data_IF_445224401323
#
_entry.id   IF_445224401323
#
_cell.length_a   1.000
_cell.length_b   1.000
_cell.length_c   1.000
_cell.angle_alpha   90.00
_cell.angle_beta   90.00
_cell.angle_gamma   90.00
#
_symmetry.space_group_name_H-M   'P 1'
#
loop_
_entity.id
_entity.type
_entity.pdbx_description
1 polymer ?
#
# COMPACT_ATOMS: atom_id res chain seq x y z
N UNK A 1 -97.23 -15.64 -16.24
CA UNK A 1 -95.56 -14.78 -15.60
C UNK A 1 -94.63 -15.31 -15.19
N UNK A 2 -93.72 -15.37 -15.63
CA UNK A 2 -92.21 -15.78 -15.31
C UNK A 2 -92.08 -17.09 -15.24
N UNK A 3 -90.90 -18.26 -15.93
CA UNK A 3 -89.99 -18.05 -16.14
C UNK A 3 -89.39 -19.56 -15.49
N UNK A 4 -88.45 -20.45 -15.85
CA UNK A 4 -87.08 -20.32 -15.83
C UNK A 4 -85.85 -20.04 -15.20
N UNK A 5 -85.28 -21.34 -14.29
CA UNK A 5 -83.81 -21.50 -15.02
C UNK A 5 -83.51 -22.46 -13.55
N UNK A 6 -83.23 -24.50 -13.52
CA UNK A 6 -81.88 -24.48 -13.10
C UNK A 6 -81.73 -25.80 -14.07
N UNK A 7 -80.84 -25.34 -14.65
CA UNK A 7 -79.67 -26.28 -15.02
C UNK A 7 -78.34 -25.89 -15.66
N UNK A 8 -77.94 -25.67 -14.52
CA UNK A 8 -76.22 -25.33 -14.77
C UNK A 8 -75.35 -24.50 -13.58
N UNK A 9 -74.67 -25.67 -12.71
CA UNK A 9 -73.88 -25.69 -11.88
C UNK A 9 -73.00 -27.37 -11.73
N UNK A 10 -72.81 -28.26 -12.33
CA UNK A 10 -72.26 -29.00 -12.50
C UNK A 10 -71.08 -28.92 -13.34
N UNK A 11 -71.01 -27.85 -14.52
CA UNK A 11 -69.71 -27.31 -15.42
C UNK A 11 -68.74 -26.35 -15.16
N UNK A 12 -68.36 -25.98 -13.93
CA UNK A 12 -67.71 -25.16 -13.58
C UNK A 12 -66.30 -25.30 -12.60
N UNK A 13 -66.66 -26.51 -12.12
CA UNK A 13 -65.83 -27.18 -11.30
C UNK A 13 -64.46 -27.41 -11.71
N UNK A 14 -64.12 -27.83 -13.39
CA UNK A 14 -63.66 -28.56 -13.96
C UNK A 14 -62.56 -27.74 -14.55
N UNK A 15 -61.90 -26.46 -14.16
CA UNK A 15 -60.72 -25.77 -15.50
C UNK A 15 -59.78 -24.91 -14.44
N UNK A 16 -60.10 -24.83 -13.11
CA UNK A 16 -59.15 -24.03 -12.07
C UNK A 16 -57.92 -24.67 -11.20
N UNK A 17 -57.90 -26.02 -11.37
CA UNK A 17 -56.67 -26.42 -11.31
C UNK A 17 -55.42 -26.06 -12.61
N UNK A 18 -55.99 -26.42 -13.95
CA UNK A 18 -54.95 -26.52 -15.17
C UNK A 18 -54.41 -25.27 -15.23
N UNK A 19 -54.85 -23.91 -14.97
CA UNK A 19 -54.38 -22.48 -15.02
C UNK A 19 -53.48 -22.18 -13.77
N UNK A 20 -53.52 -22.77 -12.56
CA UNK A 20 -52.91 -22.45 -11.44
C UNK A 20 -51.28 -22.64 -11.80
N UNK A 21 -51.09 -24.49 -12.25
CA UNK A 21 -49.68 -24.67 -12.78
C UNK A 21 -48.96 -23.82 -13.80
N UNK A 22 -49.40 -23.80 -14.39
CA UNK A 22 -49.08 -22.71 -15.76
C UNK A 22 -48.42 -21.51 -15.07
N UNK A 23 -49.59 -20.79 -14.79
CA UNK A 23 -49.29 -19.44 -13.77
C UNK A 23 -47.99 -19.49 -12.93
N UNK A 24 -47.59 -20.83 -12.09
CA UNK A 24 -47.00 -20.92 -11.11
C UNK A 24 -45.31 -21.00 -11.86
N UNK A 25 -45.28 -21.88 -13.36
CA UNK A 25 -43.97 -22.02 -14.16
C UNK A 25 -44.08 -20.86 -15.14
N UNK A 26 -44.69 -19.95 -14.66
CA UNK A 26 -44.35 -18.28 -15.88
C UNK A 26 -44.04 -17.64 -14.23
N UNK A 27 -44.28 -17.42 -13.40
CA UNK A 27 -43.60 -17.09 -12.36
C UNK A 27 -41.94 -17.59 -11.69
N UNK A 28 -42.20 -19.04 -11.39
CA UNK A 28 -41.12 -19.43 -11.91
C UNK A 28 -39.64 -18.87 -12.77
N UNK A 29 -40.55 -19.13 -13.79
CA UNK A 29 -39.15 -18.62 -15.00
C UNK A 29 -38.41 -17.08 -15.18
N UNK A 30 -39.38 -16.25 -14.71
CA UNK A 30 -39.08 -14.98 -14.37
C UNK A 30 -38.04 -14.34 -13.46
N UNK A 31 -38.33 -15.13 -12.25
CA UNK A 31 -37.51 -15.27 -11.33
C UNK A 31 -35.94 -15.42 -10.91
N UNK A 32 -35.85 -16.73 -12.36
CA UNK A 32 -34.75 -16.80 -12.48
C UNK A 32 -34.14 -15.62 -13.61
N UNK A 33 -34.92 -15.01 -13.74
CA UNK A 33 -33.86 -13.75 -15.15
C UNK A 33 -33.64 -12.87 -14.18
N UNK A 34 -34.24 -12.40 -12.98
CA UNK A 34 -33.76 -11.29 -12.38
C UNK A 34 -32.73 -11.35 -11.23
N UNK A 35 -32.50 -12.62 -11.21
CA UNK A 35 -30.99 -13.14 -10.15
C UNK A 35 -30.15 -13.38 -10.96
N UNK A 36 -30.13 -13.49 -12.17
CA UNK A 36 -28.86 -12.93 -13.72
C UNK A 36 -27.89 -11.68 -13.61
N UNK A 37 -29.10 -11.05 -13.59
CA UNK A 37 -28.59 -9.14 -13.89
C UNK A 37 -28.29 -8.41 -12.53
N UNK A 38 -28.19 -9.30 -11.40
CA UNK A 38 -27.44 -8.05 -10.34
C UNK A 38 -25.96 -8.50 -10.03
N UNK A 39 -25.28 -9.73 -10.99
CA UNK A 39 -23.83 -10.08 -10.34
C UNK A 39 -22.98 -8.79 -10.89
N UNK A 40 -22.97 -8.08 -11.68
CA UNK A 40 -22.11 -7.19 -12.82
C UNK A 40 -21.97 -5.77 -11.75
N UNK A 41 -22.78 -5.68 -11.13
CA UNK A 41 -22.80 -4.55 -10.15
C UNK A 41 -21.86 -4.71 -9.14
N UNK A 42 -20.85 -5.06 -8.36
CA UNK A 42 -19.97 -5.43 -7.46
C UNK A 42 -18.41 -5.75 -7.91
N UNK A 43 -17.51 -4.79 -8.72
CA UNK A 43 -16.73 -4.31 -8.34
C UNK A 43 -15.92 -3.48 -9.19
N UNK A 44 -15.92 -2.11 -9.13
CA UNK A 44 -15.34 -1.07 -9.74
C UNK A 44 -15.89 0.48 -8.52
N UNK A 45 -14.44 0.12 -6.97
CA UNK A 45 -14.08 1.23 -6.71
C UNK A 45 -12.62 0.82 -6.27
N UNK A 46 -11.86 0.75 -7.28
CA UNK A 46 -10.52 1.19 -6.90
C UNK A 46 -10.06 3.00 -7.25
N UNK A 47 -10.86 3.56 -5.62
CA UNK A 47 -10.76 4.52 -5.65
C UNK A 47 -8.68 4.86 -5.72
N UNK A 48 -8.87 5.50 -7.03
CA UNK A 48 -7.44 6.44 -7.02
C UNK A 48 -7.38 7.34 -5.79
N UNK A 49 -6.44 6.88 -4.51
CA UNK A 49 -5.87 7.72 -3.45
C UNK A 49 -4.61 8.55 -4.44
N UNK A 50 -5.29 9.83 -4.47
CA UNK A 50 -4.34 11.23 -4.66
C UNK A 50 -5.18 12.04 -3.99
N UNK A 51 -3.91 12.66 -3.41
CA UNK A 51 -4.16 13.72 -2.50
C UNK A 51 -4.79 13.47 -1.25
N UNK A 52 -4.07 13.71 -0.29
CA UNK A 52 -3.87 14.64 0.79
C UNK A 52 -2.56 14.01 2.35
N UNK A 53 -1.73 15.25 2.35
CA UNK A 53 -1.15 15.26 2.81
C UNK A 53 0.22 16.38 2.83
N UNK A 54 0.03 17.08 1.67
CA UNK A 54 0.89 18.59 1.88
C UNK A 54 0.24 19.16 2.99
N UNK A 55 1.10 19.59 3.99
CA UNK A 55 0.65 20.58 5.47
C UNK A 55 0.34 19.53 6.41
N UNK A 56 1.32 18.64 7.05
CA UNK A 56 1.45 18.84 8.55
C UNK A 56 3.02 19.42 8.85
N UNK A 57 3.57 20.31 9.04
CA UNK A 57 4.64 21.46 9.43
C UNK A 57 6.09 20.77 9.40
N UNK A 58 6.75 21.50 8.92
CA UNK A 58 7.00 22.95 9.71
C UNK A 58 7.72 22.77 10.76
N UNK A 59 8.46 22.53 10.97
CA UNK A 59 9.46 21.74 12.48
C UNK A 59 10.95 22.86 11.56
N UNK A 60 10.49 23.70 11.57
CA UNK A 60 11.57 24.88 11.05
C UNK A 60 12.87 24.47 12.47
N UNK A 61 13.79 22.96 12.58
CA UNK A 61 15.20 23.49 13.02
C UNK A 61 15.79 24.54 12.71
N UNK A 62 15.73 25.67 13.20
CA UNK A 62 17.05 26.23 13.03
C UNK A 62 18.21 26.13 13.61
N UNK A 63 19.22 25.42 12.84
CA UNK A 63 20.54 25.10 12.94
C UNK A 63 21.17 26.33 13.14
N UNK A 64 20.66 27.18 13.88
CA UNK A 64 21.82 28.48 14.55
C UNK A 64 23.26 27.81 14.88
N UNK A 65 24.16 27.75 13.93
CA UNK A 65 25.24 28.21 14.48
C UNK A 65 25.88 27.14 15.76
N UNK A 66 25.85 25.74 15.73
CA UNK A 66 27.07 25.38 16.44
C UNK A 66 27.69 24.17 15.67
N UNK A 67 28.76 24.99 16.08
CA UNK A 67 30.52 24.07 15.64
C UNK A 67 30.16 22.72 15.94
N UNK A 68 30.72 21.64 14.51
CA UNK A 68 30.99 20.28 14.80
C UNK A 68 32.26 20.48 14.64
N UNK A 69 32.96 20.18 16.17
CA UNK A 69 34.44 19.97 15.61
C UNK A 69 34.44 18.46 14.76
N UNK A 70 35.99 18.74 14.25
CA UNK A 70 36.71 17.99 13.28
C UNK A 70 36.96 16.83 14.41
N UNK A 71 37.45 15.22 13.42
CA UNK A 71 37.44 14.27 14.61
C UNK A 71 39.27 15.00 14.93
N UNK A 72 39.54 14.82 16.10
CA UNK A 72 40.73 14.85 16.78
C UNK A 72 42.18 15.16 16.30
N UNK A 73 42.75 16.27 15.63
CA UNK A 73 44.03 16.70 16.09
C UNK A 73 44.36 17.67 17.22
N UNK A 74 45.45 17.72 17.95
CA UNK A 74 45.52 17.71 19.79
C UNK A 74 45.56 19.20 19.25
N UNK A 75 45.79 19.61 20.69
CA UNK A 75 45.81 20.94 20.72
C UNK A 75 44.82 21.88 21.65
N UNK A 76 46.13 21.57 22.94
CA UNK A 76 45.98 22.78 23.78
C UNK A 76 44.91 23.66 24.20
N UNK A 77 43.94 23.65 24.98
CA UNK A 77 42.86 24.91 25.28
C UNK A 77 43.56 25.57 26.30
N UNK A 78 43.98 26.79 25.69
CA UNK A 78 44.24 28.09 26.58
C UNK A 78 43.35 28.85 27.39
N UNK A 79 42.36 28.41 28.33
CA UNK A 79 41.02 29.62 28.70
C UNK A 79 41.99 30.34 29.79
N UNK A 80 41.83 31.11 29.55
CA UNK A 80 42.07 32.33 30.61
C UNK A 80 41.49 32.77 31.64
N UNK A 81 41.25 32.80 33.20
CA UNK A 81 40.74 33.20 33.81
C UNK A 81 40.98 32.92 34.92
N UNK A 82 41.46 34.71 35.77
CA UNK A 82 41.89 35.38 37.10
C UNK A 82 40.58 35.12 37.84
N UNK A 83 41.14 34.27 39.21
CA UNK A 83 39.84 34.33 40.32
C UNK A 83 40.33 33.66 41.62
N UNK A 84 40.85 34.09 42.20
CA UNK A 84 41.13 33.84 43.76
C UNK A 84 40.66 33.95 44.75
N UNK A 85 40.03 32.85 45.64
CA UNK A 85 39.18 33.01 46.94
C UNK A 85 38.74 31.65 47.46
N UNK A 86 39.74 31.63 48.54
CA UNK A 86 39.53 30.04 48.79
C UNK A 86 38.05 30.10 49.78
N UNK A 87 37.97 28.36 49.76
CA UNK A 87 36.87 28.15 51.00
C UNK A 87 37.22 26.60 51.33
N UNK A 88 37.57 26.28 52.32
CA UNK A 88 37.60 24.66 52.77
C UNK A 88 36.69 23.29 52.24
N UNK A 89 37.14 22.49 52.31
CA UNK A 89 36.40 21.21 53.04
C UNK A 89 35.25 20.46 52.35
N UNK A 90 35.53 19.34 51.61
CA UNK A 90 34.34 18.51 51.12
C UNK A 90 34.88 17.62 50.00
N UNK A 91 35.70 16.49 50.02
CA UNK A 91 36.28 15.94 48.85
C UNK A 91 35.38 14.93 48.58
N UNK A 92 34.30 15.74 47.54
CA UNK A 92 33.58 15.10 46.62
C UNK A 92 33.80 14.90 45.81
N UNK A 93 34.67 13.80 45.20
CA UNK A 93 34.89 13.97 43.76
C UNK A 93 34.24 14.83 42.74
N UNK A 94 34.10 16.09 42.06
CA UNK A 94 32.81 16.08 41.12
C UNK A 94 32.82 15.02 40.24
N UNK A 95 31.35 14.75 40.65
CA UNK A 95 30.97 13.48 40.14
C UNK A 95 30.82 14.14 38.51
N UNK A 96 32.12 13.33 38.05
CA UNK A 96 31.63 13.02 37.13
C UNK A 96 30.78 12.95 35.81
N UNK A 97 29.88 13.90 35.68
CA UNK A 97 28.96 12.99 34.80
C UNK A 97 29.51 12.43 33.51
N UNK A 98 28.68 10.90 33.80
CA UNK A 98 29.13 10.10 32.70
C UNK A 98 28.08 10.25 31.26
N UNK A 99 28.37 10.41 30.41
CA UNK A 99 27.21 9.86 29.22
C UNK A 99 26.55 9.12 29.35
N UNK A 100 25.73 8.78 28.98
CA UNK A 100 24.41 7.75 28.28
C UNK A 100 23.72 7.95 27.33
N UNK A 101 24.29 7.60 25.74
CA UNK A 101 23.78 7.29 24.93
C UNK A 101 22.94 7.18 24.13
N UNK A 102 21.36 7.69 24.09
CA UNK A 102 20.52 6.74 23.39
C UNK A 102 20.57 6.77 21.77
N UNK A 103 20.67 6.13 20.95
CA UNK A 103 20.71 6.34 19.62
C UNK A 103 18.98 5.83 19.01
N UNK A 104 18.37 6.69 18.07
CA UNK A 104 17.50 5.89 17.13
C UNK A 104 18.34 4.94 16.06
N UNK A 105 17.57 4.54 15.75
CA UNK A 105 18.24 3.50 14.09
C UNK A 105 18.39 3.99 13.61
N UNK A 106 19.39 3.80 12.55
CA UNK A 106 19.75 4.84 11.15
C UNK A 106 18.81 4.92 10.13
N UNK A 107 18.77 5.70 9.76
CA UNK A 107 17.81 6.02 8.64
C UNK A 107 18.04 5.26 7.20
N UNK A 108 17.14 5.29 6.27
CA UNK A 108 17.43 4.61 5.22
C UNK A 108 18.68 5.08 4.09
N UNK A 109 19.36 4.58 3.48
CA UNK A 109 20.87 5.08 2.77
C UNK A 109 20.43 5.90 1.86
N UNK A 110 20.65 7.18 1.47
CA UNK A 110 20.12 8.05 0.66
C UNK A 110 21.41 8.09 -0.37
N UNK A 111 21.10 8.51 -1.33
CA UNK A 111 22.23 9.25 -2.51
C UNK A 111 23.26 10.69 -2.48
N UNK A 112 24.18 10.66 -2.06
CA UNK A 112 25.03 11.36 -1.76
C UNK A 112 24.78 12.99 -2.52
N UNK A 113 24.62 12.67 -4.21
CA UNK A 113 24.89 13.86 -4.76
C UNK A 113 23.25 14.27 -5.19
N UNK A 114 22.46 13.59 -4.78
CA UNK A 114 21.05 14.14 -5.07
C UNK A 114 19.84 14.60 -3.81
N UNK A 115 20.67 14.72 -3.03
CA UNK A 115 20.14 15.04 -1.75
C UNK A 115 20.70 16.43 -0.81
N UNK A 116 21.00 17.27 -1.76
CA UNK A 116 21.99 18.57 -1.93
C UNK A 116 21.62 19.63 -0.21
N UNK A 117 20.54 19.27 -0.04
CA UNK A 117 20.16 20.14 0.87
C UNK A 117 19.95 20.07 2.44
N UNK A 118 20.26 18.15 2.57
CA UNK A 118 20.15 17.58 4.10
C UNK A 118 21.72 18.06 4.93
N UNK A 119 23.11 17.49 4.09
CA UNK A 119 24.14 18.01 4.40
C UNK A 119 25.09 18.92 3.92
N UNK A 120 25.69 19.78 4.46
CA UNK A 120 26.60 20.51 4.73
C UNK A 120 27.64 19.97 3.94
N UNK A 121 28.63 20.54 2.97
CA UNK A 121 29.92 20.36 2.26
C UNK A 121 30.91 19.51 3.18
N UNK A 122 31.04 19.86 4.48
CA UNK A 122 32.18 19.04 5.07
C UNK A 122 32.01 17.41 5.12
N UNK A 123 30.21 17.58 5.67
CA UNK A 123 30.08 16.07 6.07
C UNK A 123 29.58 14.64 4.65
N UNK A 124 29.58 16.08 3.59
CA UNK A 124 29.86 15.47 2.10
C UNK A 124 30.89 15.06 1.92
N UNK A 125 31.95 15.49 2.06
CA UNK A 125 33.55 15.39 1.81
C UNK A 125 33.63 14.29 2.83
N UNK A 126 33.60 14.51 4.32
CA UNK A 126 33.35 13.47 5.05
C UNK A 126 33.03 11.64 4.66
N UNK A 127 31.45 11.76 3.89
CA UNK A 127 31.26 10.48 3.43
C UNK A 127 31.97 10.17 2.17
N UNK A 128 31.86 10.89 1.26
CA UNK A 128 32.67 10.57 0.36
C UNK A 128 34.05 10.14 0.29
N UNK A 129 34.76 10.44 0.69
CA UNK A 129 35.89 9.83 1.48
C UNK A 129 35.99 8.93 2.03
N UNK A 130 34.95 8.71 3.33
CA UNK A 130 34.28 6.63 3.58
C UNK A 130 33.84 6.22 2.44
N UNK A 131 32.97 6.64 1.62
CA UNK A 131 32.53 5.84 0.36
C UNK A 131 34.10 5.28 -0.49
N UNK A 132 34.97 5.82 -0.76
CA UNK A 132 36.40 5.96 -1.10
C UNK A 132 37.10 4.40 -0.65
N UNK A 133 37.39 4.80 0.92
CA UNK A 133 37.67 3.68 2.07
C UNK A 133 36.93 2.42 1.71
N UNK A 134 35.71 2.64 1.57
CA UNK A 134 34.93 1.25 1.84
C UNK A 134 35.06 0.71 -0.05
N UNK A 135 35.42 1.49 -1.05
CA UNK A 135 35.46 0.54 -2.16
C UNK A 135 34.00 0.85 -2.30
N UNK A 136 33.05 1.96 -2.45
CA UNK A 136 31.48 1.81 -3.17
C UNK A 136 31.89 3.01 -3.97
N UNK A 137 31.13 2.20 -5.47
CA UNK A 137 31.31 3.31 -6.40
C UNK A 137 30.41 4.90 -6.29
N UNK A 138 30.83 5.50 -7.53
CA UNK A 138 30.14 6.82 -7.05
C UNK A 138 28.93 6.71 -7.22
N UNK A 139 27.98 5.93 -7.81
CA UNK A 139 26.98 5.80 -8.21
C UNK A 139 26.15 5.28 -7.16
N UNK A 140 27.10 4.41 -6.27
CA UNK A 140 26.41 3.95 -5.02
C UNK A 140 27.06 4.46 -4.05
N UNK A 141 27.44 5.51 -4.13
CA UNK A 141 27.78 6.06 -2.09
C UNK A 141 26.71 7.03 -2.03
N UNK A 142 26.52 6.39 -0.95
CA UNK A 142 25.49 7.05 0.00
C UNK A 142 25.65 7.37 1.44
N UNK A 143 24.80 7.86 2.33
CA UNK A 143 24.87 8.35 3.53
C UNK A 143 23.27 8.00 4.15
N UNK A 144 23.88 7.16 5.52
CA UNK A 144 22.56 7.33 6.42
C UNK A 144 22.60 8.25 7.95
N UNK A 145 21.48 8.32 8.32
CA UNK A 145 21.81 9.76 9.41
C UNK A 145 20.92 9.07 10.70
N UNK A 146 21.02 9.44 11.89
CA UNK A 146 20.68 8.48 13.44
C UNK A 146 20.86 10.14 14.62
N UNK A 147 19.38 9.60 15.25
CA UNK A 147 19.43 11.22 16.23
C UNK A 147 20.13 10.20 17.40
N UNK A 148 21.11 10.58 18.39
CA UNK A 148 21.62 10.19 19.34
C UNK A 148 21.16 11.67 20.75
N UNK A 149 21.03 11.10 21.61
CA UNK A 149 20.49 11.86 22.92
C UNK A 149 20.91 11.59 24.32
N UNK A 150 21.80 12.21 25.01
CA UNK A 150 22.24 11.91 26.18
C UNK A 150 21.45 11.97 27.16
N UNK A 151 20.48 10.72 27.78
CA UNK A 151 20.00 10.68 29.03
C UNK A 151 20.73 11.18 30.23
N UNK A 152 21.44 11.28 30.51
CA UNK A 152 22.31 11.91 31.58
C UNK A 152 22.53 13.60 31.17
N UNK A 153 22.09 14.28 30.28
CA UNK A 153 22.67 15.59 29.86
C UNK A 153 23.93 16.06 29.83
N UNK A 154 24.99 15.11 30.12
CA UNK A 154 25.89 15.78 30.88
C UNK A 154 26.60 16.94 30.06
N UNK A 155 26.33 17.56 29.32
CA UNK A 155 26.44 18.76 28.05
C UNK A 155 28.16 18.21 27.70
N UNK A 156 28.76 17.40 27.59
CA UNK A 156 30.06 16.60 27.27
C UNK A 156 30.08 15.63 26.19
N UNK A 157 30.53 15.74 25.05
CA UNK A 157 30.73 14.99 24.13
C UNK A 157 31.70 14.37 23.34
N UNK A 158 32.71 14.17 24.96
CA UNK A 158 33.52 13.18 24.94
C UNK A 158 32.96 11.76 23.73
N UNK A 159 32.39 11.18 24.24
CA UNK A 159 31.86 9.77 24.03
C UNK A 159 30.66 9.93 22.91
N UNK A 160 29.98 11.02 22.02
CA UNK A 160 29.32 11.21 21.71
C UNK A 160 29.94 10.08 20.11
N UNK A 161 28.38 9.29 20.25
CA UNK A 161 28.14 8.41 18.75
C UNK A 161 28.55 8.87 17.84
N UNK A 162 28.99 8.23 16.30
CA UNK A 162 28.72 8.92 15.08
C UNK A 162 26.99 9.23 14.78
N UNK A 163 26.97 10.23 14.08
CA UNK A 163 25.23 10.73 14.11
C UNK A 163 24.78 10.40 12.32
N UNK A 164 26.21 10.53 11.30
CA UNK A 164 25.83 10.11 10.39
C UNK A 164 27.60 8.84 9.89
N UNK A 165 26.94 8.14 8.75
CA UNK A 165 27.35 7.07 8.33
C UNK A 165 27.76 6.95 6.59
N UNK A 166 28.58 6.68 5.77
CA UNK A 166 28.66 6.12 4.87
C UNK A 166 27.91 4.52 4.23
N UNK A 167 27.26 4.57 3.43
CA UNK A 167 26.69 3.74 3.24
C UNK A 167 26.48 3.21 1.57
N UNK A 168 26.09 1.82 1.54
CA UNK A 168 25.95 1.33 0.01
C UNK A 168 24.85 1.51 -0.22
N UNK A 169 25.03 2.58 -1.29
CA UNK A 169 23.18 3.21 -1.82
C UNK A 169 23.11 1.75 -2.67
N UNK A 170 22.72 0.79 -2.28
CA UNK A 170 22.19 -0.26 -3.37
C UNK A 170 21.26 0.57 -4.33
N UNK A 171 21.04 1.22 -5.28
CA UNK A 171 20.17 1.37 -6.15
C UNK A 171 19.27 0.22 -6.89
N UNK A 172 18.92 -0.53 -5.71
CA UNK A 172 18.51 -1.68 -6.26
C UNK A 172 17.06 -1.69 -6.02
N UNK A 173 16.49 -0.58 -7.41
CA UNK A 173 15.46 -1.36 -8.44
C UNK A 173 15.53 -2.48 -8.11
N UNK A 174 15.44 -3.78 -7.53
CA UNK A 174 15.77 -5.09 -8.27
C UNK A 174 14.44 -5.55 -8.06
N UNK A 175 13.51 -5.17 -9.60
CA UNK A 175 12.63 -5.62 -9.99
C UNK A 175 12.49 -7.08 -10.05
N UNK A 176 12.97 -8.05 -9.12
CA UNK A 176 13.00 -9.24 -8.62
C UNK A 176 12.93 -9.51 -7.53
N UNK A 177 12.88 -8.45 -6.63
CA UNK A 177 12.99 -8.86 -4.95
C UNK A 177 11.85 -9.40 -4.68
N UNK A 178 10.63 -9.20 -4.68
CA UNK A 178 9.43 -9.38 -4.26
C UNK A 178 9.04 -8.76 -3.75
N UNK A 179 9.75 -6.97 -3.55
CA UNK A 179 8.70 -6.14 -3.11
C UNK A 179 8.78 -5.28 -3.70
N UNK A 180 7.71 -4.07 -3.77
CA UNK A 180 7.34 -3.50 -4.36
C UNK A 180 7.85 -2.11 -3.70
N UNK A 181 9.17 -1.41 -4.74
CA UNK A 181 10.14 -0.69 -3.57
C UNK A 181 10.29 0.74 -4.80
N UNK A 182 10.61 2.37 -4.29
CA UNK A 182 10.82 3.25 -5.39
C UNK A 182 9.58 3.30 -6.13
N UNK A 183 9.83 3.16 -7.83
CA UNK A 183 8.94 3.93 -9.17
C UNK A 183 7.87 2.56 -8.64
N UNK A 184 8.02 1.73 -8.48
CA UNK A 184 6.90 0.72 -9.14
C UNK A 184 5.61 0.59 -9.07
N UNK A 185 4.71 0.37 -10.05
CA UNK A 185 3.54 0.18 -10.08
C UNK A 185 2.49 -1.15 -9.34
N UNK A 186 3.39 -2.17 -9.17
CA UNK A 186 3.15 -3.54 -8.61
C UNK A 186 4.44 -4.18 -8.30
N UNK A 187 4.67 -5.21 -7.42
CA UNK A 187 5.55 -6.20 -7.48
C UNK A 187 6.70 -6.31 -8.34
N UNK A 188 7.79 -5.42 -8.22
CA UNK A 188 8.33 -6.20 -9.60
C UNK A 188 8.31 -5.69 -11.04
N UNK A 189 7.02 -4.57 -11.08
CA UNK A 189 6.87 -3.94 -12.66
C UNK A 189 6.46 -2.36 -11.75
N UNK A 190 6.14 -1.99 -13.31
CA UNK A 190 5.93 -0.75 -13.33
C UNK A 190 7.02 0.51 -12.87
N UNK A 191 6.92 1.32 -13.54
CA UNK A 191 8.28 2.81 -13.61
C UNK A 191 9.45 2.43 -14.84
N UNK A 192 10.35 2.20 -14.03
CA UNK A 192 11.96 1.40 -14.87
C UNK A 192 11.75 0.19 -14.82
N UNK A 193 10.91 -0.57 -14.11
CA UNK A 193 10.82 -2.00 -14.36
C UNK A 193 9.72 -2.09 -15.78
N UNK A 194 9.82 -3.57 -15.77
CA UNK A 194 8.84 -4.06 -16.75
C UNK A 194 7.66 -3.41 -16.73
N UNK A 195 6.94 -3.37 -17.86
CA UNK A 195 5.14 -2.95 -17.23
C UNK A 195 4.65 -3.73 -16.94
N UNK A 196 3.71 -3.44 -15.92
CA UNK A 196 2.98 -4.49 -15.03
C UNK A 196 2.04 -5.75 -16.18
N UNK A 197 1.77 -6.35 -16.03
CA UNK A 197 0.32 -7.03 -16.69
C UNK A 197 -0.71 -6.19 -16.29
N UNK A 198 -1.88 -5.58 -17.32
CA UNK A 198 -2.89 -5.12 -16.98
C UNK A 198 -3.54 -6.74 -17.05
N UNK A 199 -4.64 -6.37 -15.93
CA UNK A 199 -5.45 -7.45 -15.38
C UNK A 199 -6.45 -7.67 -16.98
N UNK A 200 -6.00 -8.89 -17.43
CA UNK A 200 -6.79 -9.46 -18.81
C UNK A 200 -8.26 -9.12 -18.39
N UNK A 201 -9.04 -8.97 -19.33
CA UNK A 201 -10.43 -8.25 -20.02
C UNK A 201 -10.69 -10.00 -19.47
N UNK A 202 -11.56 -9.65 -18.13
CA UNK A 202 -12.31 -11.19 -17.97
C UNK A 202 -13.45 -11.79 -19.00
N UNK A 203 -12.43 -12.59 -19.28
CA UNK A 203 -13.00 -13.52 -21.01
C UNK A 203 -14.48 -14.32 -20.72
N UNK A 204 -15.24 -13.31 -21.25
CA UNK A 204 -16.27 -12.70 -21.18
C UNK A 204 -17.42 -14.56 -21.09
N UNK A 205 -18.04 -15.32 -19.86
CA UNK A 205 -18.75 -15.80 -20.03
C UNK A 205 -18.96 -16.44 -21.22
N UNK A 206 -18.71 -17.52 -22.24
CA UNK A 206 -19.32 -18.49 -23.34
C UNK A 206 -21.13 -17.84 -23.16
N UNK A 207 -21.42 -17.36 -24.11
CA UNK A 207 -22.84 -17.33 -24.15
C UNK A 207 -23.73 -18.44 -24.73
N UNK A 208 -24.18 -19.16 -23.85
CA UNK A 208 -24.94 -20.35 -23.63
C UNK A 208 -26.24 -20.53 -23.97
N UNK A 209 -27.14 -19.24 -24.74
CA UNK A 209 -28.13 -19.25 -24.87
C UNK A 209 -28.52 -19.57 -26.01
N UNK A 210 -27.92 -19.66 -26.99
CA UNK A 210 -27.91 -20.55 -28.33
C UNK A 210 -28.23 -21.96 -28.22
N UNK A 211 -27.93 -22.52 -26.87
CA UNK A 211 -28.06 -24.20 -26.46
C UNK A 211 -29.42 -23.87 -26.27
N UNK A 212 -29.81 -23.07 -25.24
CA UNK A 212 -31.14 -22.81 -24.87
C UNK A 212 -32.05 -22.96 -25.90
N UNK A 213 -32.17 -21.89 -26.97
CA UNK A 213 -32.40 -22.17 -27.94
C UNK A 213 -32.74 -23.45 -28.93
N UNK A 214 -31.79 -23.78 -29.29
CA UNK A 214 -31.66 -25.31 -30.24
C UNK A 214 -32.58 -26.18 -29.29
N UNK A 215 -32.41 -26.41 -27.71
CA UNK A 215 -33.23 -27.09 -27.18
C UNK A 215 -34.74 -26.91 -26.77
N UNK A 216 -34.87 -25.44 -26.93
CA UNK A 216 -36.63 -25.44 -26.94
C UNK A 216 -37.12 -25.65 -27.93
N UNK A 217 -36.22 -25.72 -29.16
CA UNK A 217 -37.16 -25.98 -30.70
C UNK A 217 -37.30 -27.52 -30.61
N UNK A 218 -36.28 -27.69 -30.56
CA UNK A 218 -36.31 -29.95 -30.21
C UNK A 218 -37.57 -30.15 -29.26
N UNK A 219 -37.51 -29.82 -28.58
CA UNK A 219 -38.72 -29.78 -27.24
C UNK A 219 -39.80 -29.18 -28.18
N UNK A 220 -40.30 -28.50 -28.68
CA UNK A 220 -41.42 -27.73 -29.38
C UNK A 220 -41.76 -28.68 -30.48
N UNK A 221 -40.54 -29.24 -31.37
CA UNK A 221 -40.82 -30.22 -32.74
C UNK A 221 -41.21 -31.46 -31.91
N UNK A 222 -40.94 -32.44 -30.86
CA UNK A 222 -41.62 -33.36 -30.15
C UNK A 222 -42.58 -33.22 -29.85
N UNK A 223 -43.33 -32.23 -29.09
CA UNK A 223 -44.68 -32.18 -28.70
C UNK A 223 -45.49 -31.77 -30.11
N UNK A 224 -44.79 -31.37 -31.11
CA UNK A 224 -46.23 -31.18 -32.38
C UNK A 224 -46.12 -32.69 -32.69
N UNK A 225 -44.75 -33.09 -33.26
CA UNK A 225 -44.61 -35.03 -33.93
C UNK A 225 -46.01 -35.48 -32.64
N UNK A 226 -45.92 -35.56 -31.09
CA UNK A 226 -46.87 -36.18 -30.49
C UNK A 226 -48.06 -36.03 -30.64
N UNK A 227 -48.44 -34.75 -30.72
CA UNK A 227 -49.56 -34.75 -31.09
C UNK A 227 -50.38 -34.78 -32.55
N UNK A 228 -49.35 -34.57 -33.42
CA UNK A 228 -49.79 -35.37 -34.88
C UNK A 228 -49.92 -36.70 -34.74
N UNK A 229 -48.86 -37.86 -33.87
CA UNK A 229 -49.13 -38.91 -34.00
C UNK A 229 -50.68 -39.25 -33.06
N UNK A 230 -50.87 -38.31 -31.73
CA UNK A 230 -51.84 -38.71 -31.42
C UNK A 230 -53.19 -38.54 -32.25
N UNK A 231 -53.48 -37.68 -33.30
CA UNK A 231 -54.52 -37.66 -34.26
C UNK A 231 -54.50 -38.24 -34.86
N UNK A 232 -53.51 -38.89 -35.84
CA UNK A 232 -53.43 -40.08 -36.79
C UNK A 232 -53.98 -41.75 -36.38
N UNK A 233 -54.29 -41.76 -35.17
CA UNK A 233 -54.35 -42.95 -34.27
C UNK A 233 -56.05 -42.26 -34.36
#
# INVERSE_FOLDING_TARGET
MKNSKKRSYKKFKLNLEKTGAIFLLIILFETSALFFLNKDAMNKENFNGELMTEKFLSIFVNVSSGEIPPPFGGGSGRGGGSGGGGGGGGGATPVKCKENWKCLDWSLCKKLNESSEELNNENKNYIQNRCDLFGFDESSCGFRIRFCEDLNRCNILLAKPETIEACDYVYQQNCNDNIKNQNEEGIDCGGDCKPCESPKPVQESKSYWKVGILLSLILLIGVIFFFYRKKNR
#
